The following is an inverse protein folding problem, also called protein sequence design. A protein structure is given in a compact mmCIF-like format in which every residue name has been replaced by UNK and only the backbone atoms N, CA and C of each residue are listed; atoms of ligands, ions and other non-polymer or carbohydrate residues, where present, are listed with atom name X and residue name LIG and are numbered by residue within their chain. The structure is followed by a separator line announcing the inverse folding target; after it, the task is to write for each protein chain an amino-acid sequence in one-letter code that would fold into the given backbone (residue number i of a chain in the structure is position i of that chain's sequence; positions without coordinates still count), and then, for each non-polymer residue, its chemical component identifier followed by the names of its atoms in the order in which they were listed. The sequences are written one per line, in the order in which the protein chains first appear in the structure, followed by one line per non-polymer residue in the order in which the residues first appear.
data_IF_644709303901
#
_entry.id   IF_644709303901
#
_cell.length_a   1.000
_cell.length_b   1.000
_cell.length_c   1.000
_cell.angle_alpha   90.00
_cell.angle_beta   90.00
_cell.angle_gamma   90.00
#
_symmetry.space_group_name_H-M   'P 1'
#
loop_
_entity.id
_entity.type
_entity.pdbx_description
1 polymer ?
#
# COMPACT_ATOMS: atom_id res chain seq x y z
N UNK A 1 -29.55 -24.53 14.26
CA UNK A 1 -30.38 -24.46 13.14
C UNK A 1 -30.40 -23.67 11.96
N UNK A 2 -29.84 -24.16 10.93
CA UNK A 2 -29.46 -23.36 9.92
C UNK A 2 -30.72 -23.04 9.18
N UNK A 3 -30.95 -21.54 9.26
CA UNK A 3 -32.00 -21.34 8.75
C UNK A 3 -31.78 -21.05 6.97
N UNK A 4 -32.19 -21.28 6.40
CA UNK A 4 -32.14 -21.21 4.53
C UNK A 4 -32.42 -19.58 4.84
N UNK A 5 -32.19 -19.08 3.75
CA UNK A 5 -32.13 -17.35 3.41
C UNK A 5 -33.69 -16.97 3.28
N UNK A 6 -34.22 -17.67 2.64
CA UNK A 6 -35.64 -17.50 2.28
C UNK A 6 -36.70 -18.26 3.54
N UNK A 7 -36.15 -18.60 4.35
CA UNK A 7 -36.85 -18.85 5.75
C UNK A 7 -36.63 -17.85 6.20
N UNK A 8 -35.50 -17.22 6.64
CA UNK A 8 -35.48 -15.69 7.16
C UNK A 8 -35.91 -14.50 6.34
N UNK A 9 -36.39 -14.61 5.48
CA UNK A 9 -37.29 -13.66 4.98
C UNK A 9 -38.81 -14.07 4.60
N UNK A 10 -39.03 -14.78 5.30
CA UNK A 10 -40.59 -15.64 5.33
C UNK A 10 -40.43 -15.28 7.06
N UNK A 11 -39.89 -15.28 7.99
CA UNK A 11 -39.54 -14.73 9.56
C UNK A 11 -39.55 -13.22 9.50
N UNK A 12 -39.03 -12.31 8.89
CA UNK A 12 -38.93 -11.38 8.75
C UNK A 12 -40.20 -10.06 7.92
N UNK A 13 -40.58 -10.65 7.18
CA UNK A 13 -41.53 -10.69 6.59
C UNK A 13 -43.03 -10.56 7.19
N UNK A 14 -43.08 -12.00 8.43
CA UNK A 14 -44.68 -12.37 9.16
C UNK A 14 -44.09 -11.50 10.32
N UNK A 15 -43.02 -10.61 10.75
CA UNK A 15 -42.86 -9.70 11.73
C UNK A 15 -42.56 -8.60 10.86
N UNK A 16 -43.42 -7.90 10.27
CA UNK A 16 -43.55 -6.71 9.18
C UNK A 16 -42.47 -5.77 9.14
N UNK A 17 -41.55 -6.85 9.46
CA UNK A 17 -40.14 -5.63 9.35
C UNK A 17 -39.30 -5.46 7.88
N UNK A 18 -40.21 -6.14 6.44
CA UNK A 18 -39.79 -5.94 5.72
C UNK A 18 -41.33 -5.21 4.59
N UNK A 19 -41.32 -4.40 3.71
CA UNK A 19 -42.71 -4.27 3.43
C UNK A 19 -42.57 -5.13 2.24
N UNK A 20 -44.50 -5.24 2.17
CA UNK A 20 -44.79 -6.38 0.97
C UNK A 20 -44.32 -5.53 -0.03
N UNK A 21 -43.55 -5.34 -0.56
CA UNK A 21 -43.00 -4.77 -1.98
C UNK A 21 -43.27 -5.58 -3.06
N UNK A 22 -43.63 -7.04 -2.95
CA UNK A 22 -43.13 -8.07 -3.96
C UNK A 22 -44.73 -8.26 -4.35
N UNK A 23 -45.62 -7.79 -3.81
CA UNK A 23 -47.09 -8.28 -4.52
C UNK A 23 -48.37 -7.49 -5.75
N UNK A 24 -47.40 -6.63 -6.08
CA UNK A 24 -47.78 -6.29 -7.20
C UNK A 24 -47.25 -6.43 -8.69
N UNK A 25 -47.68 -8.08 -8.64
CA UNK A 25 -47.21 -9.01 -10.21
C UNK A 25 -48.34 -7.90 -11.34
N UNK A 26 -47.53 -7.40 -11.89
CA UNK A 26 -48.23 -7.09 -13.17
C UNK A 26 -46.94 -7.05 -14.04
N UNK A 27 -46.95 -8.54 -14.70
CA UNK A 27 -45.83 -8.74 -15.77
C UNK A 27 -45.99 -8.30 -17.00
N UNK A 28 -45.54 -7.12 -16.97
CA UNK A 28 -45.71 -6.08 -18.49
C UNK A 28 -44.59 -4.59 -18.33
N UNK A 29 -44.02 -4.89 -17.48
CA UNK A 29 -42.59 -3.71 -17.55
C UNK A 29 -41.08 -4.49 -17.32
N UNK A 30 -40.58 -4.41 -18.88
CA UNK A 30 -39.25 -4.51 -19.09
C UNK A 30 -38.79 -3.61 -18.34
N UNK A 31 -38.93 -3.57 -16.96
CA UNK A 31 -37.66 -2.73 -16.43
C UNK A 31 -36.08 -3.28 -16.57
N UNK A 32 -35.29 -2.45 -17.02
CA UNK A 32 -34.16 -2.97 -16.79
C UNK A 32 -33.20 -4.05 -15.84
N UNK A 33 -33.40 -5.39 -16.14
CA UNK A 33 -32.91 -6.23 -14.85
C UNK A 33 -31.92 -5.35 -14.76
N UNK A 34 -31.80 -5.07 -13.44
CA UNK A 34 -30.15 -4.27 -12.39
C UNK A 34 -29.40 -5.20 -12.68
N UNK A 35 -28.52 -5.10 -13.72
CA UNK A 35 -27.76 -6.43 -14.21
C UNK A 35 -27.10 -7.39 -13.53
N UNK A 36 -27.64 -8.25 -13.49
CA UNK A 36 -26.95 -9.88 -12.54
C UNK A 36 -25.51 -9.06 -12.95
N UNK A 37 -24.49 -8.87 -11.99
CA UNK A 37 -23.23 -8.61 -11.68
C UNK A 37 -22.62 -9.80 -12.75
N UNK A 38 -22.62 -9.92 -13.77
CA UNK A 38 -22.13 -11.48 -14.16
C UNK A 38 -20.63 -11.10 -13.48
N UNK A 39 -20.41 -12.15 -12.67
CA UNK A 39 -19.43 -12.67 -12.04
C UNK A 39 -17.84 -12.96 -13.35
N UNK A 40 -17.61 -11.42 -14.12
CA UNK A 40 -16.49 -11.50 -14.92
C UNK A 40 -15.43 -12.65 -14.07
N UNK A 41 -15.02 -13.97 -15.49
CA UNK A 41 -13.95 -14.54 -14.77
C UNK A 41 -12.56 -13.67 -13.78
N UNK A 42 -11.77 -13.55 -13.23
CA UNK A 42 -10.85 -12.97 -12.71
C UNK A 42 -9.72 -13.06 -14.14
N UNK A 43 -9.37 -13.85 -14.56
CA UNK A 43 -8.52 -13.27 -15.40
C UNK A 43 -9.12 -12.29 -16.94
N UNK A 44 -10.61 -12.01 -17.05
CA UNK A 44 -10.62 -10.94 -17.71
C UNK A 44 -10.20 -9.82 -16.80
N UNK A 45 -10.46 -9.49 -15.53
CA UNK A 45 -9.86 -8.44 -14.78
C UNK A 45 -8.35 -7.89 -14.84
N UNK A 46 -7.90 -9.46 -14.87
CA UNK A 46 -6.07 -9.08 -15.09
C UNK A 46 -5.99 -8.64 -16.75
N UNK A 47 -6.94 -9.01 -17.51
CA UNK A 47 -6.33 -9.02 -18.69
C UNK A 47 -7.02 -7.36 -19.00
N UNK A 48 -7.76 -7.37 -18.88
CA UNK A 48 -7.99 -5.65 -19.16
C UNK A 48 -6.99 -4.26 -18.03
N UNK A 49 -6.40 -5.06 -17.16
CA UNK A 49 -5.88 -4.73 -16.04
C UNK A 49 -4.52 -4.09 -17.01
N UNK A 50 -3.55 -5.22 -16.98
CA UNK A 50 -2.54 -5.63 -17.78
C UNK A 50 -2.49 -4.60 -19.08
N UNK A 51 -3.44 -4.85 -19.95
CA UNK A 51 -3.98 -3.97 -21.24
C UNK A 51 -4.06 -2.44 -20.93
N UNK A 52 -4.82 -2.40 -20.21
CA UNK A 52 -4.61 -0.34 -19.16
C UNK A 52 -3.08 0.07 -19.05
N UNK A 53 -2.45 -0.83 -18.66
CA UNK A 53 -1.10 -0.28 -18.12
C UNK A 53 -0.04 -0.57 -19.86
N UNK A 54 -0.14 -1.04 -20.65
CA UNK A 54 0.11 -1.45 -21.84
C UNK A 54 -0.23 0.07 -22.60
N UNK A 55 -1.63 -0.13 -22.56
CA UNK A 55 -1.90 1.40 -23.27
C UNK A 55 -1.24 2.69 -22.76
N UNK A 56 -1.33 2.84 -21.24
CA UNK A 56 -0.65 3.95 -20.15
C UNK A 56 0.97 4.02 -21.06
N UNK A 57 1.63 3.07 -21.13
CA UNK A 57 2.93 2.78 -21.09
C UNK A 57 3.45 3.72 -22.93
N UNK A 58 2.30 3.04 -23.72
CA UNK A 58 2.83 2.82 -25.23
C UNK A 58 1.76 4.60 -25.28
N UNK A 59 0.91 5.38 -24.51
CA UNK A 59 0.41 6.55 -24.62
C UNK A 59 1.75 7.61 -24.17
N UNK A 60 2.73 7.36 -22.81
CA UNK A 60 3.36 7.45 -21.80
C UNK A 60 4.85 8.16 -23.49
N UNK A 61 5.07 7.09 -24.05
CA UNK A 61 6.52 6.79 -24.76
C UNK A 61 5.73 7.62 -25.58
N UNK A 62 4.72 7.76 -26.65
CA UNK A 62 4.41 8.89 -27.80
C UNK A 62 4.27 10.31 -27.19
N UNK A 63 4.09 10.61 -25.95
CA UNK A 63 3.92 11.75 -25.16
C UNK A 63 5.38 12.17 -25.17
N UNK A 64 6.54 11.51 -24.91
CA UNK A 64 7.51 11.85 -24.57
C UNK A 64 8.10 11.79 -25.67
N UNK A 65 8.04 11.31 -26.83
CA UNK A 65 8.79 11.41 -28.46
C UNK A 65 7.91 12.44 -28.85
N UNK A 66 6.95 13.05 -28.57
CA UNK A 66 6.07 13.80 -29.52
C UNK A 66 6.23 15.02 -28.58
N UNK A 67 6.47 15.62 -27.09
CA UNK A 67 7.11 16.72 -26.50
C UNK A 67 8.25 16.96 -26.39
N UNK A 68 8.83 15.59 -25.88
CA UNK A 68 10.22 15.66 -25.39
C UNK A 68 10.31 16.87 -24.58
N UNK A 69 10.22 16.74 -22.98
CA UNK A 69 10.41 18.01 -22.24
C UNK A 69 11.52 17.90 -21.31
N UNK A 70 12.26 18.78 -22.45
CA UNK A 70 13.37 19.58 -21.90
C UNK A 70 13.62 20.08 -21.20
N UNK A 71 12.77 21.31 -20.57
CA UNK A 71 12.74 22.45 -19.39
C UNK A 71 11.67 21.99 -18.46
N UNK A 72 12.12 22.08 -17.05
CA UNK A 72 11.17 21.76 -15.62
C UNK A 72 9.28 22.20 -16.40
N UNK A 73 9.56 23.33 -16.92
CA UNK A 73 8.16 24.24 -16.91
C UNK A 73 7.19 23.06 -17.69
N UNK A 74 7.79 22.70 -18.75
CA UNK A 74 7.14 21.90 -19.30
C UNK A 74 6.97 20.71 -19.08
N UNK A 75 7.85 19.85 -18.62
CA UNK A 75 7.31 18.58 -17.32
C UNK A 75 6.45 18.54 -16.76
N UNK A 76 6.67 20.11 -15.94
CA UNK A 76 5.26 20.47 -15.01
C UNK A 76 4.06 20.72 -15.47
N UNK A 77 3.79 20.78 -16.79
CA UNK A 77 2.43 21.22 -17.16
C UNK A 77 1.85 20.20 -18.06
N UNK A 78 3.10 19.04 -18.32
CA UNK A 78 2.49 17.80 -19.04
C UNK A 78 2.47 17.09 -18.15
N UNK A 79 2.87 16.87 -16.94
CA UNK A 79 2.52 16.15 -15.71
C UNK A 79 0.89 16.82 -15.32
N UNK A 80 0.75 17.55 -14.66
CA UNK A 80 -0.19 18.29 -14.32
C UNK A 80 -1.44 17.99 -15.39
N UNK A 81 -1.27 17.93 -17.17
CA UNK A 81 -2.53 17.26 -17.82
C UNK A 81 -2.77 15.93 -17.84
N UNK A 82 -1.06 15.05 -17.29
CA UNK A 82 -1.21 13.33 -16.82
C UNK A 82 -2.40 13.37 -16.09
N UNK A 83 -2.24 14.00 -14.75
CA UNK A 83 -2.71 14.28 -13.86
C UNK A 83 -4.42 14.69 -13.61
N UNK A 84 -4.45 15.65 -14.21
CA UNK A 84 -6.18 16.15 -14.76
C UNK A 84 -6.45 14.77 -15.76
N UNK A 85 -6.32 14.29 -16.50
CA UNK A 85 -6.63 13.30 -17.27
C UNK A 85 -7.20 12.30 -16.41
N UNK A 86 -6.33 11.67 -15.61
CA UNK A 86 -6.74 10.63 -15.13
C UNK A 86 -7.56 10.95 -14.04
N UNK A 87 -7.90 11.93 -13.20
CA UNK A 87 -8.85 12.47 -12.64
C UNK A 87 -10.10 12.61 -13.48
N UNK A 88 -10.28 12.92 -14.91
CA UNK A 88 -11.28 13.12 -15.79
C UNK A 88 -11.58 11.84 -15.66
N UNK A 89 -11.19 10.82 -15.73
CA UNK A 89 -10.89 9.39 -16.45
C UNK A 89 -11.83 8.34 -15.00
N UNK A 90 -11.04 8.65 -14.02
CA UNK A 90 -11.91 8.43 -13.27
C UNK A 90 -13.17 8.85 -12.42
N UNK A 91 -13.77 10.05 -12.65
CA UNK A 91 -14.66 10.46 -12.84
C UNK A 91 -15.96 9.88 -13.29
N UNK A 92 -15.56 10.10 -15.04
CA UNK A 92 -15.78 9.34 -16.08
C UNK A 92 -16.61 8.30 -15.96
N UNK A 93 -15.57 6.97 -15.92
CA UNK A 93 -15.56 5.49 -15.04
C UNK A 93 -15.23 4.96 -14.11
N UNK A 94 -16.01 4.70 -13.26
CA UNK A 94 -15.82 4.21 -12.13
C UNK A 94 -15.86 2.91 -11.90
N UNK A 95 -16.33 2.12 -12.71
CA UNK A 95 -16.89 0.69 -13.28
C UNK A 95 -15.75 -0.03 -14.10
N UNK A 96 -15.26 0.61 -15.20
CA UNK A 96 -14.48 0.03 -15.92
C UNK A 96 -12.65 -0.31 -15.29
N UNK A 97 -12.97 -1.41 -15.50
CA UNK A 97 -11.41 -2.26 -15.33
C UNK A 97 -10.10 -1.61 -16.18
N UNK A 98 -10.49 -1.48 -17.06
CA UNK A 98 -9.57 -1.03 -18.22
C UNK A 98 -9.17 0.38 -17.64
N UNK A 99 -10.25 1.19 -17.38
CA UNK A 99 -10.22 2.50 -17.79
C UNK A 99 -9.34 3.30 -16.48
N UNK A 100 -9.45 2.07 -15.52
CA UNK A 100 -9.42 2.57 -13.92
C UNK A 100 -7.84 2.16 -13.86
N UNK A 101 -6.93 1.07 -14.56
CA UNK A 101 -5.72 0.92 -14.73
C UNK A 101 -5.16 1.67 -15.66
N UNK A 102 -5.66 2.43 -17.06
CA UNK A 102 -5.00 3.01 -17.81
C UNK A 102 -5.04 4.68 -16.90
N UNK A 103 -6.16 5.25 -16.12
CA UNK A 103 -5.88 6.39 -15.40
C UNK A 103 -4.75 6.50 -14.55
N UNK A 104 -4.58 4.91 -13.68
CA UNK A 104 -3.78 4.99 -12.82
C UNK A 104 -2.25 4.99 -13.78
N UNK A 105 -2.06 4.22 -14.75
CA UNK A 105 -0.72 4.52 -15.28
C UNK A 105 -0.15 6.26 -15.85
N UNK A 106 -1.49 7.27 -16.31
CA UNK A 106 -1.17 8.42 -16.75
C UNK A 106 -1.28 8.74 -15.47
N UNK A 107 -1.55 8.68 -13.95
CA UNK A 107 -1.35 9.25 -12.96
C UNK A 107 0.26 9.00 -12.84
N UNK A 108 0.73 8.01 -12.60
CA UNK A 108 1.68 7.63 -12.11
C UNK A 108 3.10 8.11 -12.88
N UNK A 109 2.56 8.52 -14.61
CA UNK A 109 3.33 9.03 -15.54
C UNK A 109 3.71 10.34 -14.98
N UNK A 110 2.24 11.05 -14.91
CA UNK A 110 2.48 12.78 -14.55
C UNK A 110 3.04 13.15 -12.91
N UNK A 111 3.04 11.72 -12.61
CA UNK A 111 3.37 12.58 -11.23
C UNK A 111 5.33 12.12 -10.95
N UNK A 112 5.73 11.23 -12.02
CA UNK A 112 7.13 11.35 -12.64
C UNK A 112 7.52 12.20 -13.33
N UNK A 113 7.07 13.33 -14.02
CA UNK A 113 7.37 14.34 -14.61
C UNK A 113 6.91 15.52 -13.94
N UNK A 114 6.40 15.40 -12.82
CA UNK A 114 5.99 16.49 -11.44
C UNK A 114 7.83 16.55 -10.90
N UNK A 115 7.46 15.34 -10.40
CA UNK A 115 8.81 14.97 -9.51
C UNK A 115 9.94 15.38 -10.39
N UNK A 116 9.90 15.32 -11.48
CA UNK A 116 11.60 15.44 -11.96
C UNK A 116 11.30 17.13 -12.57
N UNK A 117 10.26 17.57 -12.76
CA UNK A 117 10.31 19.13 -12.65
C UNK A 117 10.27 19.70 -11.45
N UNK A 118 9.98 19.45 -10.18
CA UNK A 118 9.93 19.91 -9.00
C UNK A 118 11.44 20.04 -8.42
N UNK A 119 12.50 18.74 -9.00
CA UNK A 119 14.05 18.07 -8.33
C UNK A 119 14.88 18.48 -9.42
N UNK A 120 14.54 19.18 -10.65
CA UNK A 120 15.59 19.18 -11.53
C UNK A 120 17.15 19.62 -11.30
N UNK A 121 17.26 20.32 -9.98
CA UNK A 121 18.47 21.15 -9.51
C UNK A 121 18.53 20.78 -8.63
N UNK A 122 17.99 19.70 -7.97
CA UNK A 122 18.33 19.00 -6.89
C UNK A 122 19.24 17.50 -6.98
N UNK A 123 20.19 17.47 -6.07
CA UNK A 123 21.47 17.11 -6.08
C UNK A 123 21.08 15.70 -5.38
N UNK A 124 20.31 15.89 -4.50
CA UNK A 124 20.33 15.42 -3.64
C UNK A 124 18.93 14.71 -3.16
N UNK A 125 18.91 12.99 -3.05
CA UNK A 125 17.67 12.54 -2.91
C UNK A 125 16.74 12.56 -1.79
N UNK A 126 17.18 13.28 -0.55
CA UNK A 126 16.16 14.05 0.87
C UNK A 126 14.92 14.46 0.19
N UNK A 127 15.78 15.94 -0.63
CA UNK A 127 14.81 16.93 -1.23
C UNK A 127 13.69 15.77 -2.37
N UNK A 128 13.98 14.90 -3.10
CA UNK A 128 13.60 14.77 -3.71
C UNK A 128 12.55 13.33 -3.38
N UNK A 129 12.59 12.87 -2.06
CA UNK A 129 11.67 11.89 -1.07
C UNK A 129 10.69 12.92 -0.59
N UNK A 130 11.02 14.33 0.12
CA UNK A 130 10.08 15.10 0.83
C UNK A 130 9.20 15.55 -0.38
N UNK A 131 9.43 15.94 -1.19
CA UNK A 131 8.68 16.77 -2.31
C UNK A 131 8.01 15.27 -3.02
N UNK A 132 8.37 13.80 -2.99
CA UNK A 132 7.03 12.79 -3.70
C UNK A 132 6.31 12.81 -2.33
N UNK A 133 6.61 12.90 -1.07
CA UNK A 133 5.74 13.15 -0.01
C UNK A 133 4.77 13.61 -0.01
N UNK A 134 5.07 15.16 -0.36
CA UNK A 134 4.09 16.31 -0.29
C UNK A 134 3.21 15.92 -1.27
N UNK A 135 4.09 15.43 -2.87
CA UNK A 135 2.74 14.93 -3.89
C UNK A 135 1.74 13.81 -3.54
N UNK A 136 2.55 12.82 -2.70
CA UNK A 136 1.59 11.86 -2.85
C UNK A 136 0.44 12.14 -1.78
N UNK A 137 0.51 13.45 -0.60
CA UNK A 137 -0.65 13.38 0.15
C UNK A 137 -1.80 14.08 -0.51
N UNK A 138 -1.13 15.58 -1.45
CA UNK A 138 -1.94 15.58 -1.98
C UNK A 138 -3.02 14.47 -3.21
N UNK A 139 -2.49 13.96 -3.53
CA UNK A 139 -2.99 12.58 -4.52
C UNK A 139 -3.96 12.17 -3.77
N UNK A 140 -3.51 11.50 -2.78
CA UNK A 140 -4.96 10.73 -1.59
C UNK A 140 -5.67 11.16 -1.18
N UNK A 141 -5.65 12.59 -1.23
CA UNK A 141 -6.97 13.61 -0.87
C UNK A 141 -7.71 13.80 -1.81
N UNK A 142 -7.09 14.25 -2.98
CA UNK A 142 -7.62 15.32 -4.14
C UNK A 142 -7.89 14.02 -4.96
N UNK A 143 -7.93 12.58 -4.96
CA UNK A 143 -8.15 11.89 -6.56
C UNK A 143 -9.10 11.07 -5.87
N UNK A 144 -9.78 10.51 -6.86
CA UNK A 144 -11.39 10.37 -6.60
C UNK A 144 -11.39 8.87 -6.46
N UNK A 145 -10.49 8.15 -6.66
CA UNK A 145 -10.04 6.67 -7.09
C UNK A 145 -10.09 5.77 -5.85
N UNK A 146 -10.57 4.72 -5.53
CA UNK A 146 -9.73 4.28 -3.67
C UNK A 146 -8.73 3.71 -4.09
N UNK A 147 -8.62 2.51 -5.00
CA UNK A 147 -7.60 1.88 -5.49
C UNK A 147 -6.09 2.99 -5.25
N UNK A 148 -6.41 4.22 -6.07
CA UNK A 148 -5.33 5.21 -6.34
C UNK A 148 -5.10 5.96 -4.67
N UNK A 149 -5.94 6.32 -4.53
CA UNK A 149 -6.08 6.97 -2.81
C UNK A 149 -4.89 5.73 -1.76
N UNK A 150 -5.09 4.67 -2.13
CA UNK A 150 -4.54 3.56 -0.95
C UNK A 150 -3.02 3.85 -1.59
N UNK A 151 -2.88 3.62 -2.93
CA UNK A 151 -1.55 3.52 -3.78
C UNK A 151 -0.65 5.03 -3.13
N UNK A 152 -1.22 6.05 -3.38
CA UNK A 152 -0.94 7.13 -2.85
C UNK A 152 -0.33 7.33 -1.29
N UNK A 153 -0.86 6.94 -0.44
CA UNK A 153 -0.96 6.43 0.51
C UNK A 153 0.36 5.77 1.15
N UNK A 154 0.13 4.52 0.79
CA UNK A 154 1.49 3.35 0.49
C UNK A 154 2.96 4.54 0.21
N UNK A 155 2.47 5.22 -1.01
CA UNK A 155 3.84 5.78 -1.27
C UNK A 155 4.36 7.04 -0.70
N UNK A 156 3.49 7.67 0.00
CA UNK A 156 3.60 8.86 0.90
C UNK A 156 4.23 8.04 2.31
N UNK A 157 4.03 6.86 2.49
CA UNK A 157 4.95 6.02 3.75
C UNK A 157 6.35 6.15 3.54
N UNK A 158 6.84 5.22 2.02
CA UNK A 158 7.84 5.36 1.32
C UNK A 158 8.64 6.10 1.37
N UNK A 159 7.93 7.40 0.94
CA UNK A 159 8.74 8.71 0.48
C UNK A 159 8.92 9.66 1.78
N UNK A 160 8.10 9.11 3.06
CA UNK A 160 8.47 9.60 4.77
C UNK A 160 9.65 8.57 5.21
N UNK A 161 9.78 7.57 4.97
CA UNK A 161 10.88 6.63 5.24
C UNK A 161 12.31 6.78 4.78
N UNK A 162 11.83 7.39 3.25
CA UNK A 162 13.12 7.71 2.68
C UNK A 162 13.45 9.31 2.95
N UNK A 163 12.73 10.05 3.16
CA UNK A 163 13.29 11.39 3.64
C UNK A 163 14.20 11.54 4.86
N UNK A 164 13.41 10.84 5.98
CA UNK A 164 14.12 10.55 7.35
C UNK A 164 15.40 9.57 7.00
N UNK A 165 15.42 8.67 6.65
CA UNK A 165 16.40 7.99 6.14
C UNK A 165 17.75 9.13 5.46
N UNK A 166 17.60 9.42 4.03
CA UNK A 166 18.60 10.44 3.42
C UNK A 166 18.75 11.94 4.37
N UNK A 167 17.41 11.78 5.05
CA UNK A 167 18.37 13.08 6.30
C UNK A 167 19.35 12.78 7.61
N UNK A 168 18.95 11.76 7.87
CA UNK A 168 19.97 11.00 8.98
C UNK A 168 21.17 10.81 8.50
N UNK A 169 20.90 9.42 7.35
CA UNK A 169 22.38 9.39 7.07
C UNK A 169 22.42 9.41 5.83
N UNK A 170 22.35 10.51 5.26
CA UNK A 170 22.88 11.06 3.92
C UNK A 170 22.52 10.41 2.70
N UNK A 171 22.82 9.87 1.95
CA UNK A 171 22.90 9.32 0.59
C UNK A 171 23.80 7.88 0.17
N UNK A 172 23.29 6.80 -0.56
CA UNK A 172 23.83 5.73 -0.56
C UNK A 172 25.44 6.10 -1.33
N UNK A 173 26.25 5.52 -1.12
CA UNK A 173 27.61 5.31 -1.72
C UNK A 173 27.40 5.42 -3.36
N UNK A 174 26.17 4.33 -3.82
CA UNK A 174 26.26 3.79 -5.20
C UNK A 174 25.68 5.26 -6.04
N UNK A 175 25.44 6.53 -5.40
CA UNK A 175 24.37 7.44 -6.02
C UNK A 175 25.93 8.46 -6.31
N UNK A 176 26.38 8.81 -4.98
CA UNK A 176 27.60 9.80 -4.75
C UNK A 176 28.67 9.09 -4.55
N UNK A 177 29.24 8.07 -5.00
CA UNK A 177 30.67 7.51 -4.96
C UNK A 177 31.45 8.07 -3.25
N UNK A 178 30.47 8.66 -2.75
CA UNK A 178 31.50 8.98 -1.43
C UNK A 178 31.28 7.61 -0.37
N UNK A 179 31.69 7.14 1.08
CA UNK A 179 32.32 6.00 1.45
C UNK A 179 30.62 6.39 2.37
N UNK A 180 29.78 5.06 2.61
CA UNK A 180 28.64 5.72 3.42
C UNK A 180 29.50 5.79 4.81
N UNK A 181 29.38 6.92 5.77
CA UNK A 181 29.56 6.91 7.48
C UNK A 181 28.50 5.65 7.95
N UNK A 182 29.59 5.01 8.50
CA UNK A 182 28.60 3.37 9.26
C UNK A 182 28.04 4.38 10.34
N UNK A 183 26.52 4.09 10.25
CA UNK A 183 25.59 5.08 11.71
C UNK A 183 25.54 4.25 12.40
N UNK A 184 25.61 4.52 13.67
CA UNK A 184 25.74 4.00 15.06
C UNK A 184 24.19 3.34 15.22
N UNK A 185 24.53 1.75 16.06
CA UNK A 185 22.99 1.86 16.52
C UNK A 185 21.91 2.55 16.74
N UNK A 186 22.07 3.22 17.87
CA UNK A 186 21.21 4.25 18.46
C UNK A 186 20.91 5.24 16.91
N UNK A 187 21.46 5.78 16.08
CA UNK A 187 21.32 6.71 14.65
C UNK A 187 20.05 5.62 14.15
N UNK A 188 20.63 4.51 14.04
CA UNK A 188 19.52 3.45 12.80
C UNK A 188 18.54 3.38 13.38
N UNK A 189 18.26 2.74 14.93
CA UNK A 189 17.11 2.71 16.12
C UNK A 189 16.38 3.80 15.66
N UNK A 190 16.91 5.19 16.25
CA UNK A 190 16.12 6.66 15.99
C UNK A 190 15.30 6.44 14.96
N UNK A 191 16.45 6.39 13.93
CA UNK A 191 16.01 6.74 12.50
C UNK A 191 14.84 5.62 11.89
N UNK A 192 14.91 4.63 12.78
CA UNK A 192 14.11 3.23 12.29
C UNK A 192 12.49 4.30 13.30
N UNK A 193 12.70 4.27 14.23
CA UNK A 193 11.38 4.72 15.08
C UNK A 193 11.15 6.28 14.28
N UNK A 194 11.41 7.28 14.07
CA UNK A 194 11.19 8.42 13.48
C UNK A 194 10.66 7.63 12.50
N UNK A 195 10.73 6.63 11.41
CA UNK A 195 9.72 6.77 10.42
C UNK A 195 8.70 5.74 10.73
N UNK A 196 8.49 5.18 11.70
CA UNK A 196 7.89 3.99 12.08
C UNK A 196 6.50 4.55 12.61
N UNK A 197 7.15 4.93 13.91
CA UNK A 197 6.26 5.50 14.95
C UNK A 197 5.17 6.53 14.63
N UNK A 198 5.42 7.77 14.09
CA UNK A 198 4.01 8.57 13.11
C UNK A 198 3.18 7.49 12.36
N UNK A 199 3.66 6.82 11.69
CA UNK A 199 2.70 5.99 10.90
C UNK A 199 1.79 5.44 11.44
N UNK A 200 2.54 4.63 12.82
CA UNK A 200 1.30 3.92 13.57
C UNK A 200 0.98 4.18 14.42
N UNK A 201 1.13 5.19 15.01
CA UNK A 201 0.36 6.81 15.82
C UNK A 201 -0.99 6.77 14.67
N UNK A 202 -0.59 7.50 13.62
CA UNK A 202 -1.46 7.89 12.63
C UNK A 202 -2.48 6.77 12.20
N UNK A 203 -1.76 5.69 12.14
CA UNK A 203 -2.96 4.52 12.14
C UNK A 203 -4.10 3.74 13.04
N UNK A 204 -3.48 3.90 14.47
CA UNK A 204 -3.63 3.63 15.40
C UNK A 204 -5.01 5.02 15.83
N UNK A 205 -4.79 6.11 15.51
CA UNK A 205 -5.39 7.42 15.63
C UNK A 205 -6.70 7.37 14.70
N UNK A 206 -6.50 6.93 13.51
CA UNK A 206 -7.61 6.81 12.31
C UNK A 206 -8.66 5.56 13.09
N UNK A 207 -8.05 4.36 13.22
CA UNK A 207 -8.98 3.21 13.58
C UNK A 207 -9.80 3.62 14.62
N UNK A 208 -9.22 4.29 16.06
CA UNK A 208 -9.86 4.38 16.76
C UNK A 208 -11.03 5.62 16.04
N UNK A 209 -10.58 6.22 15.51
CA UNK A 209 -11.95 7.46 15.38
C UNK A 209 -12.86 7.21 14.12
N UNK A 210 -12.03 6.34 13.35
CA UNK A 210 -13.08 5.63 12.21
C UNK A 210 -14.54 5.78 12.20
N UNK A 211 -15.15 5.33 13.31
CA UNK A 211 -16.87 5.69 13.63
C UNK A 211 -16.95 6.98 13.34
N UNK A 212 -16.64 7.75 13.82
CA UNK A 212 -16.82 9.50 14.22
C UNK A 212 -16.48 9.71 12.60
N UNK A 213 -15.14 9.33 11.71
CA UNK A 213 -15.03 9.39 10.67
C UNK A 213 -16.02 9.10 9.61
N UNK A 214 -16.26 8.33 9.67
CA UNK A 214 -17.78 7.15 8.86
C UNK A 214 -18.70 8.16 8.92
N UNK A 215 -19.31 8.46 10.04
CA UNK A 215 -20.69 9.49 10.65
C UNK A 215 -20.58 10.23 10.15
N UNK A 216 -19.53 11.28 9.63
CA UNK A 216 -19.06 12.42 9.13
C UNK A 216 -19.13 12.03 7.07
N UNK A 217 -19.16 11.13 6.83
CA UNK A 217 -18.99 10.69 5.53
C UNK A 217 -17.78 10.67 4.99
N UNK A 218 -16.61 10.74 5.46
CA UNK A 218 -15.58 10.83 5.17
C UNK A 218 -14.60 9.22 4.64
N UNK A 219 -15.73 8.68 4.67
CA UNK A 219 -15.40 6.93 4.29
C UNK A 219 -14.69 6.70 2.94
N UNK A 220 -14.62 7.60 2.05
CA UNK A 220 -14.10 7.82 0.96
C UNK A 220 -12.60 7.56 0.60
N UNK A 221 -12.26 8.25 1.63
CA UNK A 221 -10.84 9.36 2.16
C UNK A 221 -10.36 8.03 3.00
N UNK A 222 -10.86 7.87 4.33
CA UNK A 222 -10.68 6.92 5.16
C UNK A 222 -10.32 5.81 5.50
N UNK A 223 -11.09 4.57 4.76
CA UNK A 223 -10.64 3.61 4.32
C UNK A 223 -9.81 3.42 3.43
N UNK A 224 -8.96 3.88 2.01
CA UNK A 224 -8.23 3.89 1.37
C UNK A 224 -6.68 4.27 2.19
N UNK A 225 -7.24 5.52 2.86
CA UNK A 225 -5.58 5.44 3.75
C UNK A 225 -5.57 5.10 4.70
N UNK A 226 -5.98 4.37 5.65
CA UNK A 226 -6.24 2.95 6.47
C UNK A 226 -5.56 1.65 5.55
N UNK A 227 -6.01 1.59 4.76
CA UNK A 227 -5.55 0.43 3.62
C UNK A 227 -3.97 0.58 3.16
N UNK A 228 -3.70 1.98 3.16
CA UNK A 228 -2.50 2.44 2.57
C UNK A 228 -1.50 2.19 3.59
N UNK A 229 -1.97 2.59 4.67
CA UNK A 229 -1.25 2.71 5.93
C UNK A 229 -0.94 1.34 6.46
N UNK A 230 -1.48 0.43 6.72
CA UNK A 230 -1.14 -0.64 6.57
C UNK A 230 -0.52 -1.55 5.75
N UNK A 231 -0.45 -1.60 4.72
CA UNK A 231 0.35 -1.99 3.50
C UNK A 231 1.73 -1.36 4.10
N UNK A 232 1.96 0.00 4.13
CA UNK A 232 2.95 0.46 4.00
C UNK A 232 3.68 0.28 5.35
N UNK A 233 2.97 -0.22 6.15
CA UNK A 233 3.56 -0.33 7.79
C UNK A 233 4.20 -1.82 7.82
N UNK A 234 3.61 -2.82 6.94
CA UNK A 234 4.07 -4.28 6.17
C UNK A 234 4.95 -4.08 5.62
N UNK A 235 4.72 -3.55 4.23
CA UNK A 235 6.10 -3.73 2.88
C UNK A 235 6.96 -2.21 2.85
N UNK A 236 6.64 -0.80 3.03
CA UNK A 236 7.57 0.08 3.32
C UNK A 236 9.07 0.08 4.34
N UNK A 237 8.58 -0.45 5.15
CA UNK A 237 9.47 -0.47 6.35
C UNK A 237 10.90 -1.15 6.00
N UNK A 238 11.01 -1.29 4.81
CA UNK A 238 12.37 -2.11 4.17
C UNK A 238 12.75 -0.61 3.88
N UNK A 239 12.44 0.34 3.11
CA UNK A 239 12.58 1.97 3.18
C UNK A 239 13.53 2.30 3.94
N UNK A 240 13.06 1.97 5.76
CA UNK A 240 13.61 2.78 6.20
C UNK A 240 14.98 1.93 6.84
N UNK A 241 15.83 0.60 6.64
CA UNK A 241 16.59 -0.01 6.86
C UNK A 241 17.97 0.65 6.81
N UNK A 242 18.75 0.05 7.42
CA UNK A 242 20.18 1.11 7.10
C UNK A 242 20.68 0.26 5.40
N UNK A 243 21.61 1.74 5.15
CA UNK A 243 21.90 0.72 3.66
C UNK A 243 23.05 -0.32 3.63
N UNK A 244 23.44 -0.33 4.47
CA UNK A 244 24.32 -1.94 4.87
C UNK A 244 23.59 -3.30 4.95
N UNK A 245 22.24 -3.22 5.09
CA UNK A 245 21.33 -4.09 5.12
C UNK A 245 20.59 -4.16 3.53
N UNK A 246 20.98 -3.76 2.29
CA UNK A 246 20.75 -3.25 0.76
C UNK A 246 22.31 -4.01 0.31
N UNK A 247 22.96 -4.81 0.49
CA UNK A 247 23.77 -5.15 0.02
C UNK A 247 23.95 -7.16 -0.85
N UNK A 248 22.92 -7.01 -1.62
CA UNK A 248 22.40 -8.13 -2.07
C UNK A 248 23.92 -7.95 -3.19
N UNK A 249 24.23 -7.54 -3.74
CA UNK A 249 25.26 -7.52 -5.12
C UNK A 249 26.68 -7.34 -4.70
N UNK A 250 27.50 -6.99 -3.68
CA UNK A 250 28.56 -6.90 -2.94
C UNK A 250 28.92 -8.06 -2.21
N UNK A 251 29.78 -8.56 -2.52
CA UNK A 251 30.78 -9.76 -1.97
C UNK A 251 31.95 -9.45 -0.48
N UNK A 252 31.53 -8.11 -0.15
CA UNK A 252 32.73 -7.63 0.79
C UNK A 252 32.60 -8.40 2.08
N UNK A 253 33.51 -8.56 2.44
CA UNK A 253 33.27 -8.91 3.74
C UNK A 253 32.48 -7.82 4.70
N UNK A 254 31.17 -8.12 5.28
CA UNK A 254 30.04 -7.41 6.37
C UNK A 254 30.84 -7.22 7.24
N UNK A 255 31.21 -6.30 7.91
CA UNK A 255 30.98 -5.64 9.32
C UNK A 255 29.64 -5.79 9.99
N UNK A 256 29.90 -7.08 10.30
CA UNK A 256 28.22 -7.24 10.76
C UNK A 256 27.73 -6.48 12.69
N UNK A 257 27.38 -5.26 12.44
CA UNK A 257 26.77 -5.03 13.57
C UNK A 257 25.22 -4.93 13.35
N UNK A 258 24.61 -6.26 13.69
CA UNK A 258 22.88 -6.18 14.09
C UNK A 258 21.95 -5.67 12.51
N UNK A 259 22.36 -6.49 11.18
CA UNK A 259 21.96 -6.32 10.22
C UNK A 259 20.64 -7.06 10.28
N UNK A 260 20.64 -8.31 10.91
CA UNK A 260 19.28 -8.87 11.26
C UNK A 260 18.25 -8.74 11.96
N UNK A 261 18.72 -7.91 12.64
CA UNK A 261 17.46 -6.92 13.82
C UNK A 261 16.34 -5.76 12.90
N UNK A 262 16.99 -5.50 11.82
CA UNK A 262 15.82 -4.64 11.18
C UNK A 262 15.15 -5.31 10.56
N UNK A 263 15.11 -6.31 9.30
CA UNK A 263 14.53 -7.09 9.24
C UNK A 263 13.34 -7.63 10.13
N UNK A 264 13.68 -8.13 11.53
CA UNK A 264 12.96 -8.78 12.66
C UNK A 264 12.10 -7.01 13.20
N UNK A 265 12.64 -5.79 13.37
CA UNK A 265 11.54 -4.89 13.83
C UNK A 265 10.44 -5.00 12.43
N UNK A 266 10.96 -4.81 11.08
CA UNK A 266 9.89 -4.49 10.28
C UNK A 266 8.94 -5.42 10.33
N UNK A 267 9.55 -7.33 10.45
CA UNK A 267 7.94 -8.26 11.04
C UNK A 267 8.10 -7.75 11.61
N UNK A 268 7.82 -7.55 12.85
CA UNK A 268 7.36 -6.38 14.73
C UNK A 268 6.27 -5.75 13.61
N UNK A 269 6.59 -4.94 12.89
CA UNK A 269 5.58 -3.82 12.39
C UNK A 269 4.80 -4.12 11.34
N UNK A 270 4.91 -5.19 10.35
CA UNK A 270 3.59 -6.36 9.30
C UNK A 270 3.08 -7.26 10.26
N UNK A 271 3.44 -7.05 11.57
CA UNK A 271 2.22 -8.32 12.73
C UNK A 271 0.88 -6.86 13.22
N UNK A 272 1.98 -5.59 13.49
CA UNK A 272 1.04 -4.78 13.89
C UNK A 272 -0.15 -4.68 12.75
N UNK A 273 0.58 -4.58 11.02
CA UNK A 273 0.00 -4.42 10.30
C UNK A 273 -1.42 -5.67 10.03
N UNK A 274 -1.25 -6.97 10.37
CA UNK A 274 -1.90 -8.12 10.62
C UNK A 274 -2.94 -7.61 11.37
N UNK A 275 -2.95 -7.28 12.56
CA UNK A 275 -3.34 -6.82 14.14
C UNK A 275 -4.43 -5.49 13.67
N UNK A 276 -3.93 -4.36 12.41
CA UNK A 276 -4.52 -3.66 11.91
C UNK A 276 -5.77 -4.13 11.09
N UNK A 277 -4.90 -4.93 10.14
CA UNK A 277 -6.13 -5.40 9.10
C UNK A 277 -7.29 -6.28 9.87
N UNK A 278 -6.89 -7.25 10.75
CA UNK A 278 -7.82 -8.00 11.51
C UNK A 278 -9.10 -6.93 12.20
N UNK A 279 -9.03 -5.69 12.86
CA UNK A 279 -9.87 -4.90 12.97
C UNK A 279 -10.25 -3.85 12.26
N UNK A 280 -9.88 -3.94 10.65
CA UNK A 280 -10.44 -2.92 9.36
C UNK A 280 -11.30 -4.76 8.60
N UNK A 281 -11.10 -6.02 9.36
CA UNK A 281 -12.27 -7.11 8.47
C UNK A 281 -11.63 -7.80 7.47
N UNK A 282 -10.41 -6.94 6.80
CA UNK A 282 -9.86 -6.86 5.24
C UNK A 282 -9.06 -8.34 5.18
N UNK A 283 -9.84 -9.49 4.94
CA UNK A 283 -9.07 -10.94 4.65
C UNK A 283 -7.50 -10.10 3.75
N UNK A 284 -7.81 -9.40 2.45
CA UNK A 284 -7.10 -9.36 1.54
C UNK A 284 -5.91 -8.97 2.22
N UNK A 285 -6.01 -7.19 3.36
CA UNK A 285 -4.89 -7.12 4.19
C UNK A 285 -3.91 -7.67 4.52
N UNK A 286 -5.00 -8.83 5.21
CA UNK A 286 -4.12 -9.74 6.38
C UNK A 286 -3.33 -10.58 5.40
N UNK A 287 -3.36 -10.88 4.02
CA UNK A 287 -2.86 -11.74 3.48
C UNK A 287 -2.01 -10.88 2.97
N UNK A 288 -1.67 -9.69 2.89
CA UNK A 288 -0.79 -8.74 2.09
C UNK A 288 0.28 -8.51 3.47
N UNK A 289 0.14 -8.22 4.84
CA UNK A 289 0.37 -8.09 5.61
C UNK A 289 1.53 -9.46 6.46
N UNK A 290 0.59 -10.64 5.98
CA UNK A 290 1.40 -11.95 6.14
C UNK A 290 2.31 -12.38 5.32
N UNK A 291 2.07 -11.72 3.96
CA UNK A 291 3.22 -11.90 2.89
C UNK A 291 4.31 -10.95 3.47
N UNK A 292 4.10 -10.04 3.73
CA UNK A 292 5.21 -9.00 4.01
C UNK A 292 6.19 -9.92 5.12
N UNK A 293 5.15 -10.15 6.36
CA UNK A 293 6.01 -10.81 7.72
C UNK A 293 7.13 -12.07 6.95
N UNK A 294 6.35 -12.68 6.21
CA UNK A 294 7.17 -13.69 5.31
C UNK A 294 8.40 -13.45 4.86
N UNK A 295 8.00 -12.03 4.24
CA UNK A 295 9.76 -11.46 3.05
C UNK A 295 10.53 -10.85 4.73
N UNK A 296 10.05 -10.38 5.32
CA UNK A 296 10.99 -9.72 6.33
C UNK A 296 11.72 -11.03 7.23
N UNK A 297 11.27 -12.16 7.68
CA UNK A 297 11.75 -13.39 8.22
C UNK A 297 12.92 -14.06 7.20
N UNK A 298 12.17 -14.15 5.89
CA UNK A 298 13.18 -14.86 5.10
C UNK A 298 14.27 -13.60 5.26
N UNK A 299 14.58 -11.95 4.83
CA UNK A 299 15.21 -11.09 4.76
C UNK A 299 16.36 -11.39 6.02
N UNK A 300 15.32 -11.47 7.30
CA UNK A 300 16.37 -11.93 8.48
C UNK A 300 17.01 -12.76 8.37
N UNK A 301 16.44 -14.15 8.05
CA UNK A 301 17.40 -15.86 7.67
C UNK A 301 18.57 -15.24 7.01
N UNK A 302 18.30 -14.53 5.87
CA UNK A 302 19.36 -14.14 4.98
C UNK A 302 20.96 -12.93 5.61
N UNK A 303 20.17 -12.43 6.13
CA UNK A 303 21.10 -11.31 7.29
C UNK A 303 21.77 -12.06 8.87
N UNK A 304 21.24 -13.08 9.07
CA UNK A 304 21.72 -13.69 10.00
C UNK A 304 23.03 -14.64 9.88
N UNK A 305 24.19 -13.91 10.31
CA UNK A 305 25.22 -14.84 9.49
C UNK A 305 26.10 -15.77 10.74
N UNK A 306 25.14 -16.73 10.99
CA UNK A 306 25.32 -17.57 11.64
C UNK A 306 24.87 -19.11 11.21
N UNK A 307 25.46 -20.48 11.38
CA UNK A 307 25.29 -21.64 11.59
C UNK A 307 23.81 -22.06 10.56
N UNK A 308 23.85 -22.69 9.95
CA UNK A 308 22.29 -23.60 9.36
C UNK A 308 21.33 -24.43 10.25
N UNK A 309 22.28 -24.89 10.91
CA UNK A 309 21.44 -25.44 12.29
C UNK A 309 20.83 -24.34 13.65
N UNK A 310 21.43 -23.29 13.42
CA UNK A 310 20.69 -22.33 14.56
C UNK A 310 19.86 -21.22 13.73
N UNK A 311 20.04 -21.33 12.82
CA UNK A 311 18.93 -20.79 11.54
C UNK A 311 17.73 -21.52 11.58
N UNK A 312 18.25 -22.88 11.45
CA UNK A 312 17.20 -23.94 11.62
C UNK A 312 15.86 -24.03 12.48
N UNK A 313 16.44 -24.03 13.78
CA UNK A 313 16.32 -23.50 15.13
C UNK A 313 14.84 -22.14 15.64
N UNK A 314 15.52 -21.31 14.84
CA UNK A 314 15.61 -20.19 14.97
C UNK A 314 14.05 -20.32 14.24
N UNK A 315 14.00 -20.56 13.41
CA UNK A 315 12.84 -21.07 12.25
C UNK A 315 11.40 -21.93 12.84
N UNK A 316 12.09 -22.75 13.28
CA UNK A 316 11.28 -23.71 14.34
C UNK A 316 10.47 -23.07 15.34
N UNK A 317 11.32 -22.39 15.62
CA UNK A 317 10.83 -21.80 17.01
C UNK A 317 9.76 -20.33 16.68
N UNK A 318 10.25 -19.53 15.64
CA UNK A 318 9.31 -18.84 15.05
C UNK A 318 8.00 -19.95 14.65
N UNK A 319 7.86 -20.58 13.65
CA UNK A 319 6.80 -21.02 13.01
C UNK A 319 6.25 -22.12 14.67
N UNK A 320 6.47 -22.49 15.64
CA UNK A 320 6.06 -23.16 16.67
C UNK A 320 5.11 -21.78 17.10
N UNK A 321 5.79 -20.95 17.69
CA UNK A 321 5.45 -19.20 18.12
C UNK A 321 4.26 -18.74 17.35
N UNK A 322 4.17 -19.16 15.95
CA UNK A 322 3.20 -18.65 15.26
C UNK A 322 2.13 -19.66 15.02
N UNK A 323 1.86 -20.93 15.21
CA UNK A 323 1.35 -21.80 15.45
C UNK A 323 0.31 -21.70 16.78
N UNK A 324 1.09 -21.37 17.81
CA UNK A 324 0.51 -21.20 19.38
C UNK A 324 -0.41 -20.28 19.23
N UNK A 325 0.31 -18.80 18.61
CA UNK A 325 -0.54 -17.59 18.74
C UNK A 325 -2.16 -17.82 17.75
N UNK A 326 -1.85 -18.41 16.34
CA UNK A 326 -2.84 -18.80 16.04
C UNK A 326 -3.82 -20.12 16.95
N UNK A 327 -3.39 -20.89 17.60
CA UNK A 327 -4.49 -21.09 18.41
C UNK A 327 -4.97 -20.89 19.10
N UNK A 328 -4.26 -19.87 19.93
CA UNK A 328 -4.82 -18.70 20.76
C UNK A 328 -5.74 -17.87 20.55
N UNK A 329 -6.05 -17.21 19.29
CA UNK A 329 -6.68 -16.43 19.02
C UNK A 329 -8.29 -17.03 18.25
N UNK A 330 -7.75 -18.36 17.89
CA UNK A 330 -9.20 -19.19 17.53
C UNK A 330 -10.05 -19.82 18.38
N UNK A 331 -8.93 -20.24 20.23
CA UNK A 331 -9.71 -19.85 21.30
C UNK A 331 -10.67 -18.98 22.07
N UNK A 332 -10.66 -17.94 21.73
CA UNK A 332 -11.08 -16.54 22.10
C UNK A 332 -12.35 -16.04 20.87
N UNK A 333 -12.71 -16.99 19.98
CA UNK A 333 -13.71 -17.09 18.87
C UNK A 333 -14.87 -18.02 19.29
N UNK A 334 -14.46 -18.60 20.34
CA UNK A 334 -15.65 -19.56 21.14
C UNK A 334 -16.11 -19.03 22.52
N UNK A 335 -15.18 -18.38 22.66
CA UNK A 335 -15.99 -17.63 24.30
C UNK A 335 -16.75 -16.03 24.23
#
# INVERSE_FOLDING_TARGET
MITTPQALLQELQSRGMVADAARTGDSSSTAPQAGAVHDRPWYIGLLLGVSGWLAGLFLLGFVAMLFQPSRPAEAAVAGAMLLAAAWGLFKADRDGAFVAQFALALSIAGQCLLLFAMNQHARELGPIAASALGLQIVLALVMPNLLHRTLSTFFATIAWALTVRFSLFGEPEFWRGEREVAASFGQSLGGWLLAWLPVGAGLVLLLRNEPGWMARGWQPVVRPVLNGLVIGLGFATVASQPFESFRWFDAGPVQQNWLALWPMLSALAALGGIAAAFALRSRALMGASAVAVLLHVSHCYYELGTSLLLKSLLMLAMGGAFVLAARWFARGEHA
#
